data_IF_797925290827
#
_entry.id   IF_797925290827
#
_cell.length_a   1.000
_cell.length_b   1.000
_cell.length_c   1.000
_cell.angle_alpha   90.00
_cell.angle_beta   90.00
_cell.angle_gamma   90.00
#
_symmetry.space_group_name_H-M   'P 1'
#
loop_
_entity.id
_entity.type
_entity.pdbx_description
1 polymer ?
#
# COMPACT_ATOMS: atom_id res chain seq x y z
N UNK A 1 3.36 -15.19 -49.33
CA UNK A 1 3.64 -16.00 -48.47
C UNK A 1 4.88 -14.83 -48.45
N UNK A 2 5.02 -13.71 -48.38
CA UNK A 2 5.71 -12.49 -48.56
C UNK A 2 5.29 -11.43 -47.80
N UNK A 3 5.44 -12.36 -46.10
CA UNK A 3 6.21 -11.27 -45.52
C UNK A 3 7.74 -11.01 -44.84
N UNK A 4 8.63 -11.52 -45.96
CA UNK A 4 10.18 -11.51 -45.30
C UNK A 4 10.53 -10.81 -46.52
N UNK A 5 10.01 -9.93 -47.73
CA UNK A 5 11.10 -9.80 -48.91
C UNK A 5 10.94 -7.98 -48.72
N UNK A 6 10.97 -7.48 -47.65
CA UNK A 6 10.76 -6.35 -47.52
C UNK A 6 11.95 -5.40 -46.64
N UNK A 7 13.01 -6.17 -45.75
CA UNK A 7 13.37 -6.31 -44.76
C UNK A 7 14.31 -4.98 -44.93
N UNK A 8 14.55 -4.46 -46.26
CA UNK A 8 14.48 -2.51 -46.35
C UNK A 8 14.06 -1.68 -46.00
N UNK A 9 12.91 -1.82 -46.62
CA UNK A 9 11.78 -1.14 -46.17
C UNK A 9 11.27 -0.75 -44.57
N UNK A 10 11.66 -2.27 -44.00
CA UNK A 10 11.49 -2.42 -42.57
C UNK A 10 12.18 -1.52 -41.40
N UNK A 11 13.58 -1.28 -42.34
CA UNK A 11 14.71 -0.93 -41.42
C UNK A 11 14.69 0.79 -41.06
N UNK A 12 14.22 1.20 -42.82
CA UNK A 12 13.62 2.96 -42.57
C UNK A 12 12.59 3.08 -42.12
N UNK A 13 11.83 2.15 -41.83
CA UNK A 13 10.64 2.26 -40.86
C UNK A 13 11.34 2.58 -39.40
N UNK A 14 11.68 2.04 -38.98
CA UNK A 14 12.24 1.22 -38.04
C UNK A 14 13.15 2.64 -37.65
N UNK A 15 14.28 3.22 -38.26
CA UNK A 15 14.77 4.07 -38.19
C UNK A 15 14.20 5.82 -37.54
N UNK A 16 13.36 5.40 -38.82
CA UNK A 16 12.59 6.84 -38.70
C UNK A 16 11.63 7.09 -37.80
N UNK A 17 10.94 5.73 -37.00
CA UNK A 17 10.41 5.69 -35.77
C UNK A 17 10.93 6.05 -33.99
N UNK A 18 12.69 5.88 -34.36
CA UNK A 18 13.37 5.99 -33.71
C UNK A 18 13.58 6.79 -33.59
N UNK A 19 14.01 7.75 -34.87
CA UNK A 19 14.59 9.03 -34.38
C UNK A 19 13.40 9.75 -34.51
N UNK A 20 11.96 9.72 -34.46
CA UNK A 20 11.05 10.53 -33.46
C UNK A 20 10.66 10.46 -31.98
N UNK A 21 10.86 9.09 -31.91
CA UNK A 21 10.99 8.47 -30.40
C UNK A 21 11.72 9.41 -29.49
N UNK A 22 12.97 9.15 -30.50
CA UNK A 22 14.44 9.98 -29.39
C UNK A 22 14.25 11.59 -29.75
N UNK A 23 13.31 12.07 -30.62
CA UNK A 23 13.10 13.89 -30.28
C UNK A 23 12.06 13.76 -29.86
N UNK A 24 11.26 13.09 -29.71
CA UNK A 24 9.87 13.03 -28.25
C UNK A 24 10.35 12.78 -26.98
N UNK A 25 11.39 12.26 -26.76
CA UNK A 25 11.71 11.72 -25.34
C UNK A 25 12.42 12.69 -24.77
N UNK A 26 13.17 13.37 -25.80
CA UNK A 26 13.89 14.99 -25.36
C UNK A 26 13.06 16.12 -25.17
N UNK A 27 11.93 16.49 -26.17
CA UNK A 27 11.40 17.03 -26.14
C UNK A 27 9.99 17.44 -24.73
N UNK A 28 9.24 16.21 -24.71
CA UNK A 28 9.00 15.43 -23.48
C UNK A 28 9.73 15.64 -21.94
N UNK A 29 10.65 15.95 -22.03
CA UNK A 29 11.44 16.06 -20.45
C UNK A 29 11.91 14.69 -19.51
N UNK A 30 11.15 13.27 -20.24
CA UNK A 30 10.81 12.39 -19.52
C UNK A 30 11.37 11.90 -18.77
N UNK A 31 12.87 12.42 -18.76
CA UNK A 31 13.89 11.76 -17.95
C UNK A 31 13.41 12.59 -16.55
N UNK A 32 13.39 14.04 -16.87
CA UNK A 32 13.45 14.85 -15.67
C UNK A 32 12.42 15.15 -14.97
N UNK A 33 11.04 14.62 -15.48
CA UNK A 33 9.79 14.23 -14.76
C UNK A 33 9.66 12.63 -14.27
N UNK A 34 10.56 11.62 -14.54
CA UNK A 34 10.70 10.74 -14.19
C UNK A 34 12.23 10.46 -13.31
N UNK A 35 12.65 11.59 -13.41
CA UNK A 35 13.69 11.90 -11.56
C UNK A 35 12.78 12.01 -11.22
N UNK A 36 11.77 13.29 -10.81
CA UNK A 36 11.40 14.14 -10.46
C UNK A 36 10.57 13.10 -9.68
N UNK A 37 9.80 12.10 -10.21
CA UNK A 37 8.28 11.42 -9.64
C UNK A 37 9.42 10.64 -8.56
N UNK A 38 10.45 10.06 -9.09
CA UNK A 38 11.20 8.75 -8.12
C UNK A 38 11.83 9.84 -7.18
N UNK A 39 12.38 10.90 -7.21
CA UNK A 39 12.44 11.75 -5.70
C UNK A 39 11.56 11.74 -5.00
N UNK A 40 10.07 12.08 -5.59
CA UNK A 40 9.23 12.68 -4.44
C UNK A 40 8.82 10.89 -4.21
N UNK A 41 8.83 9.89 -4.51
CA UNK A 41 8.40 8.82 -4.05
C UNK A 41 9.17 8.31 -3.19
N UNK A 42 10.73 8.48 -3.23
CA UNK A 42 11.61 8.21 -1.84
C UNK A 42 11.42 8.83 -1.14
N UNK A 43 11.07 10.46 -1.13
CA UNK A 43 11.09 11.48 -0.28
C UNK A 43 9.94 11.15 0.70
N UNK A 44 8.70 10.61 -0.31
CA UNK A 44 7.06 10.51 0.65
C UNK A 44 7.38 9.15 1.26
N UNK A 45 8.38 8.19 0.76
CA UNK A 45 8.22 6.65 1.76
C UNK A 45 8.59 7.23 2.85
N UNK A 46 9.40 8.06 3.32
CA UNK A 46 9.71 8.62 5.02
C UNK A 46 8.94 8.84 5.66
N UNK A 47 7.59 9.61 5.43
CA UNK A 47 7.05 10.14 6.32
C UNK A 47 5.73 9.18 6.17
N UNK A 48 5.26 8.15 5.12
CA UNK A 48 4.62 7.38 5.01
C UNK A 48 5.29 6.41 5.59
N UNK A 49 6.18 5.33 6.49
CA UNK A 49 6.73 5.16 7.57
C UNK A 49 6.68 5.68 8.63
N UNK A 50 6.95 6.77 8.50
CA UNK A 50 6.46 7.26 10.19
C UNK A 50 4.91 7.44 10.32
N UNK A 51 3.78 7.17 9.55
CA UNK A 51 2.40 6.83 9.23
C UNK A 51 2.25 5.70 9.62
N UNK A 52 2.79 5.14 9.27
CA UNK A 52 2.70 3.28 9.51
C UNK A 52 3.07 3.10 10.62
N UNK A 53 4.45 3.03 11.24
CA UNK A 53 4.63 3.00 12.84
C UNK A 53 3.79 4.04 13.70
N UNK A 54 3.70 5.15 13.42
CA UNK A 54 2.69 5.95 14.68
C UNK A 54 1.46 4.87 14.68
N UNK A 55 0.89 4.50 13.74
CA UNK A 55 -0.62 3.80 13.56
C UNK A 55 -0.22 2.55 14.36
N UNK A 56 0.89 1.79 13.82
CA UNK A 56 0.95 0.20 14.67
C UNK A 56 1.48 0.58 16.59
N UNK A 57 1.89 1.76 16.64
CA UNK A 57 2.02 2.35 17.91
C UNK A 57 1.01 2.56 19.22
N UNK A 58 0.06 2.59 18.66
CA UNK A 58 -1.26 3.36 19.37
C UNK A 58 -2.21 2.23 19.87
N UNK A 59 -2.20 0.84 19.11
CA UNK A 59 -3.08 -0.07 19.04
C UNK A 59 -2.59 -1.45 19.79
N UNK A 60 -2.58 -1.62 21.16
CA UNK A 60 -1.98 -2.43 22.01
C UNK A 60 -1.60 -3.81 21.73
N UNK A 61 -2.73 -4.19 20.82
CA UNK A 61 -2.65 -5.29 19.57
C UNK A 61 -1.39 -5.81 19.18
N UNK A 62 -0.97 -4.64 18.46
CA UNK A 62 0.37 -4.68 18.00
C UNK A 62 1.42 -4.62 18.38
N UNK A 63 1.43 -4.08 19.69
CA UNK A 63 2.95 -4.37 20.52
C UNK A 63 3.90 -5.59 20.20
N UNK A 64 3.71 -6.53 20.20
CA UNK A 64 4.13 -7.96 20.09
C UNK A 64 4.86 -7.52 18.45
N UNK A 65 3.53 -7.13 17.74
CA UNK A 65 4.17 -6.89 15.90
C UNK A 65 5.58 -5.89 15.96
N UNK A 66 5.06 -4.82 16.79
CA UNK A 66 6.65 -3.91 17.16
C UNK A 66 8.09 -4.16 17.47
N UNK A 67 7.72 -5.12 18.65
CA UNK A 67 8.65 -5.80 19.20
C UNK A 67 9.76 -6.64 17.86
N UNK A 68 8.85 -7.41 16.86
CA UNK A 68 9.54 -8.33 15.85
C UNK A 68 9.95 -7.44 14.74
N UNK A 69 9.43 -6.08 14.45
CA UNK A 69 9.94 -5.51 13.74
C UNK A 69 11.04 -4.47 13.82
N UNK A 70 11.03 -3.88 15.03
CA UNK A 70 11.78 -3.39 15.71
C UNK A 70 13.66 -3.99 15.70
N UNK A 71 13.10 -5.90 16.37
CA UNK A 71 14.21 -6.64 16.35
C UNK A 71 14.92 -6.77 14.52
N UNK A 72 13.83 -6.98 13.58
CA UNK A 72 13.96 -7.30 11.86
C UNK A 72 14.68 -6.02 11.69
N UNK A 73 14.39 -4.86 11.89
CA UNK A 73 14.81 -3.54 11.19
C UNK A 73 16.42 -3.38 11.83
N UNK A 74 16.38 -4.01 13.49
CA UNK A 74 18.49 -4.03 13.65
C UNK A 74 18.91 -5.34 14.04
N UNK A 75 18.25 -6.01 13.43
CA UNK A 75 19.45 -6.99 12.66
C UNK A 75 19.77 -6.86 11.55
N UNK A 76 18.60 -6.43 10.31
CA UNK A 76 19.20 -6.57 8.99
C UNK A 76 19.49 -5.58 8.28
N UNK A 77 19.44 -4.25 8.77
CA UNK A 77 19.57 -2.85 8.41
C UNK A 77 20.55 -2.07 9.60
N UNK A 78 20.07 -2.03 11.15
CA UNK A 78 20.96 -1.30 11.48
C UNK A 78 22.19 -1.23 11.41
N UNK A 79 22.93 -2.74 11.73
CA UNK A 79 24.14 -2.75 12.09
C UNK A 79 25.26 -2.96 10.67
N UNK A 80 24.30 -2.59 9.30
CA UNK A 80 24.95 -1.86 8.32
C UNK A 80 25.01 -0.34 8.27
N UNK A 81 24.76 1.05 8.94
CA UNK A 81 24.56 1.75 8.68
C UNK A 81 25.52 2.38 9.56
N UNK A 82 26.26 3.43 9.74
CA UNK A 82 26.95 4.04 10.16
C UNK A 82 26.45 5.13 11.92
N UNK A 83 27.16 5.33 12.74
CA UNK A 83 26.43 5.89 14.04
C UNK A 83 25.26 7.10 13.93
N UNK A 84 25.47 8.07 12.86
CA UNK A 84 25.09 8.84 12.65
C UNK A 84 23.49 8.49 12.32
N UNK A 85 23.37 7.61 11.24
CA UNK A 85 22.16 6.80 10.57
C UNK A 85 21.28 6.18 11.78
N UNK A 86 21.77 5.76 12.04
CA UNK A 86 21.16 4.66 13.60
C UNK A 86 20.28 5.96 14.38
N UNK A 87 21.62 6.73 15.20
CA UNK A 87 20.15 7.70 15.85
C UNK A 87 19.45 8.51 15.16
N UNK A 88 19.46 8.52 13.71
CA UNK A 88 18.26 9.30 13.28
C UNK A 88 17.13 7.95 13.11
N UNK A 89 17.22 7.30 12.76
CA UNK A 89 16.75 6.07 13.33
C UNK A 89 15.62 5.61 14.37
N UNK A 90 16.56 5.57 15.43
CA UNK A 90 16.23 5.28 16.79
C UNK A 90 15.34 6.19 17.44
N UNK A 91 15.78 7.72 16.81
CA UNK A 91 14.84 8.79 16.64
C UNK A 91 13.48 9.22 16.77
N UNK A 92 13.47 8.84 15.30
CA UNK A 92 12.51 8.81 14.50
C UNK A 92 11.30 7.49 15.10
N UNK A 93 12.11 6.41 15.41
CA UNK A 93 11.16 5.37 16.13
C UNK A 93 10.82 5.91 17.44
N UNK A 94 11.19 6.02 18.56
CA UNK A 94 11.11 6.83 19.52
C UNK A 94 9.73 8.10 19.34
N UNK A 95 10.21 9.19 18.56
CA UNK A 95 9.44 10.08 18.36
C UNK A 95 7.85 9.24 17.70
N UNK A 96 7.93 8.74 16.56
CA UNK A 96 6.68 8.00 16.38
C UNK A 96 6.02 6.81 17.08
N UNK A 97 6.58 6.84 18.37
CA UNK A 97 5.82 6.12 19.11
C UNK A 97 5.35 6.86 20.72
N UNK A 98 5.46 8.23 20.46
CA UNK A 98 5.26 8.81 21.66
C UNK A 98 4.36 10.44 20.61
N UNK A 99 3.32 9.43 19.60
CA UNK A 99 2.49 10.41 18.92
C UNK A 99 1.08 10.40 20.07
N UNK A 100 0.83 12.07 19.79
CA UNK A 100 0.13 12.19 20.55
C UNK A 100 -1.75 11.72 19.66
N UNK A 101 -2.72 11.47 20.52
CA UNK A 101 -4.30 11.43 19.33
C UNK A 101 -4.55 12.16 18.50
N UNK A 102 -3.84 13.62 18.41
CA UNK A 102 -3.50 14.92 17.71
C UNK A 102 -3.19 14.56 16.65
N UNK A 103 -1.91 13.68 16.34
CA UNK A 103 -1.12 13.16 15.75
C UNK A 103 -1.60 11.99 14.37
N UNK A 104 -2.87 10.82 15.34
CA UNK A 104 -3.37 10.23 14.48
C UNK A 104 -4.74 10.97 13.48
N UNK A 105 -4.94 12.33 14.28
CA UNK A 105 -6.39 13.03 13.52
C UNK A 105 -5.49 13.53 12.23
N UNK A 106 -4.03 13.57 11.98
CA UNK A 106 -3.82 14.42 11.11
C UNK A 106 -3.18 13.51 9.99
N UNK A 107 -2.98 12.66 10.27
CA UNK A 107 -2.38 11.03 10.04
C UNK A 107 -3.63 10.51 8.74
N UNK A 108 -4.71 10.57 9.84
CA UNK A 108 -5.99 9.92 9.17
C UNK A 108 -6.31 11.23 7.91
N UNK A 109 -6.53 12.76 8.14
CA UNK A 109 -6.87 13.39 6.94
C UNK A 109 -5.89 13.20 5.79
N UNK A 110 -4.17 13.24 5.65
CA UNK A 110 -3.19 13.09 5.11
C UNK A 110 -3.58 11.69 4.32
N UNK A 111 -4.32 10.67 4.67
CA UNK A 111 -4.08 9.45 4.28
C UNK A 111 -5.61 9.47 3.38
N UNK A 112 -6.79 10.50 3.56
CA UNK A 112 -8.15 10.80 3.07
C UNK A 112 -7.42 11.36 1.92
N UNK A 113 -6.14 12.38 1.87
CA UNK A 113 -6.39 13.31 0.91
C UNK A 113 -5.25 12.84 0.08
N UNK A 114 -4.79 11.59 0.59
CA UNK A 114 -3.48 10.44 -0.68
C UNK A 114 -4.48 9.55 -1.35
N UNK A 115 -5.55 9.19 -0.75
CA UNK A 115 -6.21 8.21 -1.55
C UNK A 115 -7.53 9.29 -2.52
N UNK A 116 -7.80 10.19 -2.17
CA UNK A 116 -8.84 11.05 -2.72
C UNK A 116 -7.30 11.98 -4.23
N UNK A 117 -6.57 11.74 -3.65
CA UNK A 117 -5.33 12.03 -5.45
C UNK A 117 -5.38 11.15 -6.20
N UNK A 118 -4.95 9.44 -5.83
CA UNK A 118 -4.83 8.58 -6.39
C UNK A 118 -6.12 8.30 -7.42
N UNK A 119 -7.55 8.66 -7.08
CA UNK A 119 -8.90 8.47 -7.18
C UNK A 119 -8.82 9.29 -8.29
N UNK A 120 -8.47 10.54 -8.13
CA UNK A 120 -8.21 11.90 -8.83
C UNK A 120 -7.47 11.41 -10.57
N UNK A 121 -6.20 10.95 -9.49
CA UNK A 121 -5.41 10.69 -10.74
C UNK A 121 -5.99 9.52 -12.01
N UNK A 122 -6.32 8.42 -11.38
CA UNK A 122 -6.91 7.32 -11.93
C UNK A 122 -8.31 8.00 -12.98
N UNK A 123 -9.62 8.68 -12.04
CA UNK A 123 -10.22 9.22 -12.90
C UNK A 123 -9.72 10.06 -13.92
N UNK A 124 -9.10 10.82 -14.04
CA UNK A 124 -7.99 11.39 -15.31
C UNK A 124 -7.73 10.10 -15.92
N UNK A 125 -6.64 9.33 -15.89
CA UNK A 125 -6.33 8.45 -16.47
C UNK A 125 -7.80 7.60 -17.64
N UNK A 126 -8.69 7.58 -17.03
CA UNK A 126 -9.88 6.67 -17.28
C UNK A 126 -10.84 7.58 -18.00
N UNK A 127 -10.25 9.48 -18.02
CA UNK A 127 -11.03 10.44 -18.82
C UNK A 127 -12.70 10.47 -18.53
N UNK A 128 -12.31 9.77 -16.83
CA UNK A 128 -13.89 9.93 -16.34
C UNK A 128 -14.57 11.22 -15.92
N UNK A 129 -15.64 11.91 -16.56
CA UNK A 129 -15.83 13.34 -15.98
C UNK A 129 -17.06 13.22 -15.17
N UNK A 130 -17.36 12.50 -14.58
CA UNK A 130 -18.20 12.54 -13.82
C UNK A 130 -17.47 12.66 -12.16
N UNK A 131 -18.02 14.25 -11.75
CA UNK A 131 -17.60 14.56 -10.42
C UNK A 131 -18.59 13.88 -9.23
N UNK A 132 -17.91 13.66 -8.44
CA UNK A 132 -18.93 12.51 -7.25
C UNK A 132 -19.30 13.91 -6.42
N UNK A 133 -20.33 13.99 -5.08
CA UNK A 133 -20.38 14.62 -3.98
C UNK A 133 -18.70 14.37 -3.52
N UNK A 134 -18.19 15.68 -2.63
CA UNK A 134 -17.00 15.55 -1.98
C UNK A 134 -17.34 14.45 -0.87
N UNK A 135 -18.23 14.88 0.23
CA UNK A 135 -18.83 14.38 1.09
C UNK A 135 -18.71 12.62 0.83
N UNK A 136 -19.12 11.90 -0.26
CA UNK A 136 -19.62 11.03 -0.47
C UNK A 136 -17.76 9.96 -0.96
N UNK A 137 -17.21 10.98 -1.53
CA UNK A 137 -16.11 10.30 -2.20
C UNK A 137 -15.38 10.13 -0.39
N UNK A 138 -15.31 10.88 0.58
CA UNK A 138 -14.71 11.01 1.66
C UNK A 138 -14.99 9.91 2.64
N UNK A 139 -16.45 10.04 2.62
CA UNK A 139 -17.00 8.75 3.49
C UNK A 139 -16.54 7.48 2.88
N UNK A 140 -16.28 7.31 1.67
CA UNK A 140 -15.88 5.68 1.03
C UNK A 140 -14.18 5.51 1.64
N UNK A 141 -13.79 6.83 1.23
CA UNK A 141 -12.02 6.48 2.01
C UNK A 141 -11.76 5.93 3.49
N UNK A 142 -12.67 6.83 4.14
CA UNK A 142 -12.74 6.61 5.56
C UNK A 142 -13.39 5.05 5.80
N UNK A 143 -14.09 4.37 5.21
CA UNK A 143 -14.72 3.34 5.27
C UNK A 143 -13.56 2.36 4.89
N UNK A 144 -12.76 2.48 4.23
CA UNK A 144 -11.49 1.82 3.20
C UNK A 144 -10.91 1.72 4.34
N UNK A 145 -10.15 2.84 4.84
CA UNK A 145 -9.63 3.07 5.32
C UNK A 145 -9.76 2.26 6.67
N UNK A 146 -10.67 2.42 7.86
CA UNK A 146 -11.02 1.50 8.79
C UNK A 146 -10.83 0.24 9.05
N UNK A 147 -11.65 -0.05 7.61
CA UNK A 147 -11.83 -1.74 7.39
C UNK A 147 -11.10 -2.36 7.39
N UNK A 148 -9.53 -1.39 6.68
CA UNK A 148 -8.54 -2.01 6.64
C UNK A 148 -7.43 -2.80 7.73
N UNK A 149 -7.08 -1.94 8.34
CA UNK A 149 -6.59 -2.46 9.77
C UNK A 149 -7.55 -2.85 10.71
N UNK A 150 -8.49 -3.17 10.51
CA UNK A 150 -9.31 -4.29 11.10
C UNK A 150 -9.23 -5.53 10.87
N UNK A 151 -9.33 -6.11 9.39
CA UNK A 151 -8.84 -6.67 8.52
C UNK A 151 -7.77 -7.51 9.03
N UNK A 152 -6.45 -6.55 9.21
CA UNK A 152 -5.17 -6.83 9.01
C UNK A 152 -5.30 -7.37 10.66
N UNK A 153 -5.86 -6.50 11.36
CA UNK A 153 -5.50 -7.11 12.88
C UNK A 153 -6.31 -8.35 13.32
N UNK A 154 -7.55 -8.55 12.32
CA UNK A 154 -8.43 -9.49 13.40
C UNK A 154 -7.38 -10.82 12.11
N UNK A 155 -7.00 -10.95 11.11
CA UNK A 155 -6.27 -11.58 10.25
C UNK A 155 -4.99 -12.23 10.95
N UNK A 156 -4.05 -11.29 11.77
CA UNK A 156 -3.20 -11.33 12.00
C UNK A 156 -2.95 -12.13 13.63
N UNK A 157 -4.27 -11.58 14.47
CA UNK A 157 -4.39 -12.22 15.48
C UNK A 157 -5.31 -13.69 15.48
N UNK A 158 -5.91 -13.67 14.56
CA UNK A 158 -6.76 -15.17 13.94
C UNK A 158 -5.21 -16.07 13.90
N UNK A 159 -4.16 -15.75 12.72
CA UNK A 159 -3.05 -16.52 12.40
C UNK A 159 -2.30 -16.60 13.92
N UNK A 160 -1.75 -15.62 14.53
CA UNK A 160 -1.01 -15.85 15.68
C UNK A 160 -1.76 -16.69 16.87
N UNK A 161 -3.13 -17.42 17.02
CA UNK A 161 -3.57 -17.85 18.04
C UNK A 161 -4.04 -19.11 17.39
N UNK A 162 -3.65 -19.29 15.80
CA UNK A 162 -3.91 -20.69 15.23
C UNK A 162 -2.54 -21.41 15.34
N UNK A 163 -1.40 -20.68 15.44
CA UNK A 163 -0.04 -20.83 15.53
C UNK A 163 0.55 -21.13 16.74
N UNK A 164 -0.43 -20.84 17.77
CA UNK A 164 -0.42 -21.17 19.76
C UNK A 164 -1.28 -22.67 20.02
N UNK A 165 -2.33 -22.82 18.75
CA UNK A 165 -2.73 -23.88 18.87
C UNK A 165 -2.02 -25.19 18.54
N UNK A 166 -1.45 -25.03 17.31
CA UNK A 166 -0.71 -26.42 16.70
C UNK A 166 0.11 -26.99 17.68
N UNK A 167 0.60 -26.97 18.80
CA UNK A 167 1.60 -27.70 19.63
C UNK A 167 1.11 -28.48 20.57
N UNK A 168 -1.02 -28.33 20.53
CA UNK A 168 -1.22 -28.69 21.90
C UNK A 168 -2.27 -30.21 20.68
N UNK A 169 -2.00 -31.38 21.49
CA UNK A 169 -2.89 -32.78 21.15
C UNK A 169 -4.20 -32.30 20.92
N UNK A 170 -4.37 -33.35 19.94
CA UNK A 170 -6.16 -33.09 18.81
C UNK A 170 -7.01 -33.84 19.49
N UNK A 171 -7.74 -32.76 20.01
CA UNK A 171 -9.47 -33.12 20.44
C UNK A 171 -10.33 -32.80 19.16
N UNK A 172 -11.39 -34.06 18.92
CA UNK A 172 -12.54 -33.63 17.84
C UNK A 172 -13.08 -32.04 17.90
N UNK A 173 -13.32 -31.13 18.77
CA UNK A 173 -13.78 -30.16 19.48
C UNK A 173 -12.60 -28.58 18.97
N UNK A 174 -11.52 -29.09 19.05
CA UNK A 174 -10.49 -28.53 18.42
C UNK A 174 -9.64 -28.54 17.31
N UNK A 175 -10.00 -29.37 16.27
CA UNK A 175 -10.24 -29.54 14.72
C UNK A 175 -10.92 -28.32 14.29
N UNK A 176 -12.36 -28.37 14.43
CA UNK A 176 -13.23 -27.49 14.53
C UNK A 176 -13.57 -26.15 14.55
N UNK A 177 -13.06 -25.79 15.30
CA UNK A 177 -12.27 -24.39 16.08
C UNK A 177 -11.02 -23.92 15.34
N UNK A 178 -9.91 -24.41 15.21
CA UNK A 178 -9.06 -24.40 14.41
C UNK A 178 -9.58 -24.01 12.47
N UNK A 179 -10.59 -24.86 12.62
CA UNK A 179 -10.72 -25.21 11.11
C UNK A 179 -11.61 -23.31 10.51
N UNK A 180 -12.41 -23.28 11.87
CA UNK A 180 -13.29 -21.91 11.76
C UNK A 180 -12.46 -20.97 11.94
N UNK A 181 -11.79 -20.54 12.71
CA UNK A 181 -10.19 -19.74 12.76
C UNK A 181 -9.12 -19.27 11.76
N UNK A 182 -9.47 -20.43 11.08
CA UNK A 182 -8.50 -19.95 10.06
C UNK A 182 -9.14 -19.92 8.04
N UNK A 183 -10.22 -20.18 9.04
CA UNK A 183 -11.41 -19.73 7.22
C UNK A 183 -11.86 -17.78 8.09
N UNK A 184 -11.42 -17.78 9.28
CA UNK A 184 -11.94 -16.12 9.56
C UNK A 184 -10.86 -14.99 8.54
N UNK A 185 -9.59 -15.08 8.05
CA UNK A 185 -8.97 -14.10 7.37
C UNK A 185 -9.69 -14.06 6.10
N UNK A 186 -9.81 -15.94 5.69
CA UNK A 186 -10.41 -15.85 3.97
C UNK A 186 -12.16 -14.93 3.92
N UNK A 187 -12.67 -15.22 4.86
CA UNK A 187 -13.97 -14.46 4.70
C UNK A 187 -13.93 -13.26 4.57
N UNK A 188 -12.75 -12.46 5.77
CA UNK A 188 -12.68 -11.16 5.99
C UNK A 188 -12.21 -10.49 4.95
N UNK A 189 -11.20 -11.59 4.19
CA UNK A 189 -10.42 -10.71 2.70
C UNK A 189 -11.85 -10.68 1.79
N UNK A 190 -12.74 -11.61 1.58
CA UNK A 190 -13.73 -11.79 0.94
C UNK A 190 -14.57 -10.66 0.80
N UNK A 191 -15.26 -10.82 2.34
CA UNK A 191 -16.50 -9.43 2.78
C UNK A 191 -15.25 -8.08 2.32
N UNK A 192 -14.20 -7.63 2.58
CA UNK A 192 -13.33 -6.77 2.34
C UNK A 192 -13.88 -6.19 1.00
N UNK A 193 -13.44 -7.19 0.21
CA UNK A 193 -13.04 -7.12 -1.47
C UNK A 193 -15.00 -6.87 -2.01
N UNK A 194 -15.58 -7.97 -1.43
CA UNK A 194 -17.34 -7.69 -1.56
C UNK A 194 -17.91 -6.24 -1.43
N UNK A 195 -17.20 -5.83 -0.49
CA UNK A 195 -18.05 -4.18 -0.15
C UNK A 195 -17.30 -3.35 -0.92
N UNK A 196 -15.80 -3.25 -1.48
CA UNK A 196 -14.70 -2.88 -2.15
C UNK A 196 -15.72 -2.77 -3.66
N UNK A 197 -16.37 -3.89 -4.10
CA UNK A 197 -16.54 -3.82 -5.35
C UNK A 197 -17.82 -3.51 -5.25
N UNK A 198 -18.95 -3.43 -4.14
CA UNK A 198 -20.30 -2.78 -4.08
C UNK A 198 -20.09 -1.45 -3.99
N UNK A 199 -19.23 -0.78 -3.17
CA UNK A 199 -19.02 1.16 -2.92
C UNK A 199 -18.66 1.21 -3.80
N UNK A 200 -17.53 1.07 -4.40
CA UNK A 200 -16.14 2.02 -5.75
C UNK A 200 -16.45 1.98 -7.10
N UNK A 201 -17.27 1.32 -7.42
CA UNK A 201 -17.79 1.06 -8.95
C UNK A 201 -18.76 1.64 -9.03
N UNK A 202 -19.06 2.71 -10.39
CA UNK A 202 -20.08 3.90 -10.47
C UNK A 202 -20.65 3.68 -11.64
N UNK A 203 -20.49 1.94 -12.11
CA UNK A 203 -21.15 1.82 -13.28
C UNK A 203 -21.85 0.15 -12.73
N UNK A 204 -23.10 0.19 -13.14
CA UNK A 204 -23.38 -1.38 -13.60
C UNK A 204 -22.59 -1.37 -14.56
N UNK A 205 -22.16 -2.66 -14.69
CA UNK A 205 -21.51 -3.23 -15.88
C UNK A 205 -22.72 -4.06 -16.48
N UNK A 206 -22.45 -3.60 -18.22
CA UNK A 206 -23.59 -3.81 -18.70
C UNK A 206 -22.96 -5.21 -19.41
#
# INVERSE_FOLDING_TARGET
MDLFSNWTTSKKIIHGYLVYLLGRFHEDRILYYSGYLSYVTLLSMVPLLAVVFSFFSIFPVFEKLKEEVEEFVFRNFVPALGDVVQEQILSFVENATRMTPLGLLVLLIVAVLLLSSIDHTLNQIWHVRKNRGLIVSYSIYLVVLISSPVLLGTSLAATSYLVSLSGIEEGASLSVIKLLLASLPFLGSFLFFLLLYIIVPYTKVH
#
